data_IF_377709393805
#
_entry.id   IF_377709393805
#
_cell.length_a   1.000
_cell.length_b   1.000
_cell.length_c   1.000
_cell.angle_alpha   90.00
_cell.angle_beta   90.00
_cell.angle_gamma   90.00
#
_symmetry.space_group_name_H-M   'P 1'
#
loop_
_entity.id
_entity.type
_entity.pdbx_description
1 polymer ?
#
# COMPACT_ATOMS: atom_id res chain seq x y z
N UNK A 1 -16.61 26.89 -12.37
CA UNK A 1 -15.01 26.29 -12.01
C UNK A 1 -14.47 25.64 -12.65
N UNK A 2 -13.40 25.64 -13.62
CA UNK A 2 -12.71 24.81 -14.48
C UNK A 2 -12.49 23.47 -13.85
N UNK A 3 -12.90 22.58 -14.56
CA UNK A 3 -12.49 20.94 -14.17
C UNK A 3 -11.06 20.75 -15.28
N UNK A 4 -10.21 20.03 -13.79
CA UNK A 4 -8.81 19.80 -14.17
C UNK A 4 -9.17 18.62 -14.92
N UNK A 5 -7.86 18.22 -16.07
CA UNK A 5 -8.40 17.47 -17.32
C UNK A 5 -7.65 16.41 -16.55
N UNK A 6 -8.68 15.01 -17.10
CA UNK A 6 -7.49 13.65 -16.86
C UNK A 6 -6.54 13.81 -18.31
N UNK A 7 -5.27 13.20 -18.04
CA UNK A 7 -4.19 12.60 -18.96
C UNK A 7 -3.68 11.47 -18.83
N UNK A 8 -3.65 11.22 -20.50
CA UNK A 8 -2.96 9.81 -20.91
C UNK A 8 -1.60 10.23 -19.96
N UNK A 9 -1.26 8.93 -19.42
CA UNK A 9 0.15 8.21 -18.92
C UNK A 9 0.52 6.72 -19.06
N UNK A 10 1.40 6.66 -19.22
CA UNK A 10 2.22 4.62 -19.05
C UNK A 10 2.75 4.57 -17.85
N UNK A 11 2.52 3.84 -17.57
CA UNK A 11 2.95 2.72 -16.54
C UNK A 11 4.47 2.34 -16.89
N UNK A 12 5.59 2.58 -16.71
CA UNK A 12 7.26 2.11 -16.75
C UNK A 12 7.56 1.20 -16.12
N UNK A 13 6.94 0.74 -14.59
CA UNK A 13 7.58 0.62 -13.84
C UNK A 13 6.83 0.42 -12.45
N UNK A 14 6.30 -0.75 -11.86
CA UNK A 14 5.64 -0.85 -10.18
C UNK A 14 6.61 -1.87 -10.05
N UNK A 15 7.40 -1.38 -8.47
CA UNK A 15 8.10 -2.20 -7.62
C UNK A 15 6.85 -1.99 -6.10
N UNK A 16 6.90 -3.30 -5.57
CA UNK A 16 6.15 -2.94 -4.47
C UNK A 16 7.00 -2.78 -3.51
N UNK A 17 5.97 -2.07 -2.29
CA UNK A 17 6.90 -1.39 -1.43
C UNK A 17 6.35 -2.93 -0.34
N UNK A 18 7.42 -2.93 0.44
CA UNK A 18 7.95 -4.75 1.15
C UNK A 18 8.23 -4.15 2.51
N UNK A 19 7.48 -4.78 3.27
CA UNK A 19 7.43 -4.24 4.73
C UNK A 19 7.35 -5.66 5.31
N UNK A 20 8.92 -5.97 6.59
CA UNK A 20 8.89 -7.25 6.93
C UNK A 20 9.00 -6.63 8.38
N UNK A 21 8.06 -7.16 8.91
CA UNK A 21 8.12 -7.42 11.06
C UNK A 21 8.06 -8.94 11.54
N UNK A 22 8.14 -9.00 13.14
CA UNK A 22 7.77 -10.07 13.21
C UNK A 22 6.83 -9.94 14.46
N UNK A 23 5.80 -10.46 14.94
CA UNK A 23 4.95 -10.43 15.86
C UNK A 23 5.06 -12.04 16.47
N UNK A 24 4.96 -12.08 17.61
CA UNK A 24 4.87 -13.43 18.52
C UNK A 24 6.24 -13.72 17.67
N UNK A 25 5.68 -15.35 17.46
CA UNK A 25 7.13 -16.29 16.72
C UNK A 25 5.94 -16.12 14.86
N UNK A 26 5.58 -15.09 14.84
CA UNK A 26 4.79 -15.12 13.26
C UNK A 26 6.11 -14.12 12.24
N UNK A 27 6.62 -14.47 11.12
CA UNK A 27 7.23 -13.23 10.41
C UNK A 27 6.26 -12.92 9.26
N UNK A 28 6.50 -11.70 9.39
CA UNK A 28 4.86 -11.04 8.18
C UNK A 28 5.88 -10.46 7.41
N UNK A 29 5.28 -10.66 6.16
CA UNK A 29 5.49 -9.81 4.72
C UNK A 29 4.49 -9.07 4.25
N UNK A 30 4.46 -7.70 4.23
CA UNK A 30 3.40 -7.13 3.29
C UNK A 30 3.74 -6.30 2.61
N UNK A 31 3.19 -7.30 1.05
CA UNK A 31 3.58 -6.46 -0.21
C UNK A 31 2.72 -5.52 -0.34
N UNK A 32 2.70 -4.15 -0.91
CA UNK A 32 1.84 -3.12 -1.12
C UNK A 32 2.04 -2.70 -2.62
N UNK A 33 1.04 -2.72 -3.51
CA UNK A 33 1.40 -2.05 -4.91
C UNK A 33 0.65 -0.98 -4.96
N UNK A 34 1.19 0.28 -5.80
CA UNK A 34 0.53 1.26 -6.18
C UNK A 34 0.11 0.88 -7.86
N UNK A 35 -1.15 1.00 -7.97
CA UNK A 35 -1.64 0.83 -9.66
C UNK A 35 -2.58 2.43 -9.71
N UNK A 36 -2.05 2.80 -10.52
CA UNK A 36 -2.32 4.21 -11.06
C UNK A 36 -3.54 3.96 -11.76
N UNK A 37 -4.74 4.80 -11.50
CA UNK A 37 -6.12 4.11 -12.05
C UNK A 37 -6.72 5.65 -12.91
N UNK A 38 -6.20 6.65 -12.72
CA UNK A 38 -6.31 7.80 -13.23
C UNK A 38 -5.13 9.10 -13.18
N UNK A 39 -4.84 9.74 -13.85
CA UNK A 39 -4.00 11.05 -13.76
C UNK A 39 -4.65 12.21 -14.27
N UNK A 40 -4.55 13.18 -13.37
CA UNK A 40 -5.14 14.51 -13.45
C UNK A 40 -3.95 15.41 -13.74
N UNK A 41 -3.71 16.47 -14.47
CA UNK A 41 -2.54 17.20 -14.71
C UNK A 41 -3.44 18.90 -14.10
N UNK A 42 -2.57 19.87 -13.76
CA UNK A 42 -3.06 21.17 -13.84
C UNK A 42 -2.12 22.02 -14.74
N UNK A 43 -0.63 21.50 -14.50
CA UNK A 43 0.03 21.64 -15.83
C UNK A 43 1.31 20.69 -15.35
N UNK A 44 2.58 20.66 -16.85
CA UNK A 44 3.33 19.71 -17.02
C UNK A 44 4.17 19.41 -15.67
N UNK A 45 4.54 20.06 -14.60
CA UNK A 45 5.33 19.80 -13.35
C UNK A 45 4.06 18.84 -12.77
N UNK A 46 2.65 18.81 -12.30
CA UNK A 46 2.07 18.86 -11.41
C UNK A 46 0.57 18.31 -11.81
N UNK A 47 0.72 16.46 -11.13
CA UNK A 47 -0.35 15.37 -11.78
C UNK A 47 -0.80 15.12 -9.88
N UNK A 48 -2.09 15.20 -10.43
CA UNK A 48 -2.52 14.83 -9.29
C UNK A 48 -3.19 13.29 -9.51
N UNK A 49 -2.29 12.00 -8.92
CA UNK A 49 -2.74 10.46 -9.53
C UNK A 49 -3.72 9.91 -8.20
N UNK A 50 -4.71 9.45 -9.25
CA UNK A 50 -5.92 8.91 -8.53
C UNK A 50 -5.39 7.06 -8.23
N UNK A 51 -4.71 6.29 -7.24
CA UNK A 51 -3.97 5.41 -7.12
C UNK A 51 -5.00 4.13 -6.65
N UNK A 52 -5.15 2.99 -6.75
CA UNK A 52 -5.81 2.12 -6.18
C UNK A 52 -4.64 0.96 -5.72
N UNK A 53 -4.35 1.33 -4.22
CA UNK A 53 -3.54 0.16 -3.42
C UNK A 53 -3.65 -0.84 -3.33
N UNK A 54 -3.15 -1.41 -3.45
CA UNK A 54 -3.66 -3.19 -3.73
C UNK A 54 -2.05 -3.88 -2.74
N UNK A 55 -3.03 -4.68 -1.76
CA UNK A 55 -1.68 -5.21 -0.87
C UNK A 55 -1.94 -6.59 -0.36
N UNK A 56 -1.02 -7.55 -0.55
CA UNK A 56 -0.72 -8.80 -0.01
C UNK A 56 0.23 -8.86 1.56
N UNK A 57 -0.36 -9.61 2.26
CA UNK A 57 -0.26 -9.95 3.66
C UNK A 57 0.41 -11.44 3.82
N UNK A 58 1.68 -11.97 3.94
CA UNK A 58 1.99 -13.61 3.96
C UNK A 58 2.38 -13.64 5.55
N UNK A 59 2.54 -15.28 6.09
CA UNK A 59 2.97 -15.18 7.17
C UNK A 59 3.96 -16.40 6.63
N UNK A 60 4.81 -17.02 7.41
CA UNK A 60 5.79 -17.91 7.70
C UNK A 60 4.61 -19.23 8.18
N UNK A 61 3.67 -18.79 9.19
CA UNK A 61 3.19 -19.39 10.43
C UNK A 61 1.80 -19.27 9.96
N UNK A 62 1.14 -19.78 8.92
CA UNK A 62 -0.43 -19.58 8.83
C UNK A 62 -0.74 -20.11 9.82
N UNK A 63 -2.37 -20.01 10.35
CA UNK A 63 -3.20 -20.35 11.25
C UNK A 63 -4.86 -19.91 10.85
N UNK A 64 -5.77 -20.67 11.03
CA UNK A 64 -6.80 -20.71 11.38
C UNK A 64 -7.22 -19.46 12.58
N UNK A 65 -8.20 -18.61 12.32
CA UNK A 65 -8.93 -17.58 13.08
C UNK A 65 -9.99 -17.32 12.25
N UNK A 66 -10.49 -16.16 13.13
CA UNK A 66 -11.42 -15.19 12.51
C UNK A 66 -11.34 -14.21 11.67
N UNK A 67 -12.45 -15.03 10.63
CA UNK A 67 -12.57 -13.92 9.32
C UNK A 67 -12.16 -12.69 9.26
N UNK A 68 -11.16 -12.34 8.70
CA UNK A 68 -10.11 -10.84 8.42
C UNK A 68 -11.58 -9.88 7.61
N UNK A 69 -12.20 -9.45 8.58
CA UNK A 69 -13.45 -8.70 8.22
C UNK A 69 -13.16 -7.18 8.77
N UNK A 70 -13.42 -6.08 8.17
CA UNK A 70 -13.20 -4.65 8.34
C UNK A 70 -13.93 -4.48 9.37
N UNK A 71 -15.54 -4.15 9.77
CA UNK A 71 -16.44 -4.41 10.63
C UNK A 71 -16.30 -5.46 11.80
N UNK A 72 -14.95 -6.15 11.92
CA UNK A 72 -14.58 -6.56 13.29
C UNK A 72 -13.25 -6.36 13.65
N UNK A 73 -12.73 -5.20 12.96
CA UNK A 73 -11.01 -4.77 13.57
C UNK A 73 -11.64 -3.56 14.94
N UNK A 74 -12.94 -3.17 14.68
CA UNK A 74 -13.29 -2.32 16.28
C UNK A 74 -13.02 -3.47 17.46
N UNK A 75 -13.89 -4.61 17.71
CA UNK A 75 -13.76 -5.22 18.51
C UNK A 75 -12.40 -6.39 18.85
N UNK A 76 -11.39 -5.78 17.49
CA UNK A 76 -9.90 -6.32 17.74
C UNK A 76 -9.14 -5.68 18.44
N UNK A 77 -8.03 -6.30 19.26
CA UNK A 77 -7.06 -5.37 19.87
C UNK A 77 -6.40 -5.51 18.93
N UNK A 78 -5.60 -4.56 18.04
CA UNK A 78 -4.58 -4.29 17.42
C UNK A 78 -3.25 -4.36 18.16
N UNK A 79 -2.28 -4.98 17.74
CA UNK A 79 -0.67 -4.65 17.57
C UNK A 79 0.02 -3.77 16.87
N UNK A 80 0.64 -3.42 17.16
CA UNK A 80 1.63 -2.31 16.62
C UNK A 80 2.69 -2.70 16.77
N UNK A 81 3.54 -3.32 15.55
CA UNK A 81 5.17 -4.10 14.93
C UNK A 81 5.89 -3.46 15.28
N UNK A 82 7.30 -3.42 15.71
CA UNK A 82 8.30 -2.67 15.25
C UNK A 82 8.64 -3.44 14.12
N UNK A 83 9.26 -2.05 13.48
CA UNK A 83 9.30 -2.81 11.93
C UNK A 83 10.69 -2.88 11.71
N UNK A 84 11.03 -4.37 11.25
CA UNK A 84 12.23 -4.62 10.99
C UNK A 84 12.93 -3.97 9.38
N UNK A 85 12.49 -3.72 8.34
CA UNK A 85 12.92 -4.03 7.21
C UNK A 85 11.84 -3.25 6.21
N UNK A 86 12.10 -2.29 5.54
CA UNK A 86 11.07 -1.55 4.88
C UNK A 86 12.12 -1.00 3.63
N UNK A 87 11.33 -1.96 2.32
CA UNK A 87 11.87 -1.57 0.96
C UNK A 87 10.58 -0.74 0.55
N UNK A 88 11.14 0.51 -0.21
CA UNK A 88 10.26 1.87 -0.28
C UNK A 88 8.99 1.76 -1.32
N UNK A 89 9.61 0.82 -2.71
CA UNK A 89 9.48 -0.20 -3.85
C UNK A 89 8.74 1.74 -4.25
N UNK A 90 8.01 1.66 -5.32
CA UNK A 90 7.05 2.90 -6.03
C UNK A 90 6.62 2.22 -7.33
N UNK A 91 5.94 3.36 -8.26
CA UNK A 91 5.07 3.28 -9.48
C UNK A 91 5.47 4.53 -10.50
N UNK A 92 6.87 3.98 -11.09
CA UNK A 92 6.98 5.49 -12.32
C UNK A 92 5.90 5.23 -13.38
N UNK A 93 5.40 6.22 -13.78
CA UNK A 93 4.57 6.61 -14.59
C UNK A 93 5.02 7.65 -15.20
N UNK A 94 4.73 7.70 -16.92
CA UNK A 94 5.34 8.81 -17.67
C UNK A 94 3.70 9.30 -18.07
N UNK A 95 4.13 10.89 -17.73
CA UNK A 95 2.79 11.95 -18.34
C UNK A 95 3.26 12.47 -19.42
N UNK A 96 3.30 12.30 -20.94
CA UNK A 96 4.04 13.60 -21.50
C UNK A 96 5.49 12.58 -21.51
N UNK A 97 6.42 13.70 -21.88
CA UNK A 97 7.37 13.53 -21.30
C UNK A 97 8.49 13.12 -20.26
N UNK A 98 7.54 13.48 -19.18
CA UNK A 98 7.88 13.71 -18.03
C UNK A 98 7.91 12.11 -16.72
N UNK A 99 8.80 12.20 -16.30
CA UNK A 99 8.56 10.57 -15.58
C UNK A 99 8.09 11.61 -14.12
N UNK A 100 6.84 10.90 -13.02
CA UNK A 100 6.69 10.93 -11.74
C UNK A 100 6.60 9.33 -11.28
N UNK A 101 7.59 9.32 -10.29
CA UNK A 101 7.72 8.52 -8.93
C UNK A 101 6.29 8.28 -7.89
N UNK A 102 5.94 7.60 -7.50
CA UNK A 102 4.72 7.46 -6.88
C UNK A 102 5.21 6.40 -5.70
N UNK A 103 5.31 6.89 -4.52
CA UNK A 103 5.31 6.28 -3.26
C UNK A 103 4.97 6.20 -2.13
N UNK A 104 4.50 5.03 -1.58
CA UNK A 104 3.43 5.17 -0.32
C UNK A 104 5.19 5.64 1.22
N UNK A 105 4.06 6.66 2.26
CA UNK A 105 4.72 6.87 3.35
C UNK A 105 3.51 6.28 4.13
N UNK A 106 4.29 5.04 4.83
CA UNK A 106 3.34 4.28 5.64
C UNK A 106 3.15 5.23 6.84
N UNK A 107 2.21 5.60 7.37
CA UNK A 107 2.39 6.12 9.19
C UNK A 107 1.75 5.76 10.09
N UNK A 108 0.62 4.31 9.80
CA UNK A 108 0.47 3.06 10.72
C UNK A 108 0.68 1.75 10.01
N UNK A 109 0.55 1.04 11.24
CA UNK A 109 0.99 -0.75 10.93
C UNK A 109 -0.19 -1.32 12.47
N UNK A 110 -1.22 -1.19 11.87
CA UNK A 110 -1.84 -2.48 13.16
C UNK A 110 -2.04 -3.68 12.71
N UNK A 111 -1.76 -4.99 12.99
CA UNK A 111 -2.47 -5.78 13.28
C UNK A 111 -3.18 -6.64 14.16
N UNK A 112 -3.93 -7.13 13.38
CA UNK A 112 -5.20 -8.07 14.40
C UNK A 112 -4.63 -9.84 14.09
N UNK A 113 -3.94 -10.61 15.27
CA UNK A 113 -3.01 -11.79 14.90
C UNK A 113 -4.30 -12.46 15.38
N UNK A 114 -5.56 -12.74 16.02
CA UNK A 114 -6.84 -13.62 15.54
C UNK A 114 -7.61 -13.23 14.79
N UNK A 115 -7.22 -12.66 13.81
CA UNK A 115 -8.27 -12.51 11.96
C UNK A 115 -7.23 -12.78 11.67
N UNK A 116 -7.96 -13.62 10.47
CA UNK A 116 -7.08 -14.50 9.31
C UNK A 116 -7.78 -14.19 8.04
N UNK A 117 -6.79 -14.17 6.97
CA UNK A 117 -7.71 -14.39 5.90
C UNK A 117 -7.65 -16.00 5.32
N UNK A 118 -8.68 -16.73 3.96
CA UNK A 118 -9.11 -17.84 3.83
C UNK A 118 -7.54 -18.59 4.09
N UNK A 119 -6.35 -18.28 3.61
CA UNK A 119 -4.95 -18.86 3.64
C UNK A 119 -4.37 -18.92 4.96
N UNK A 120 -4.72 -18.31 6.27
CA UNK A 120 -4.03 -18.33 7.45
C UNK A 120 -3.24 -17.35 7.72
N UNK A 121 -3.29 -16.20 6.88
CA UNK A 121 -2.83 -15.09 7.00
C UNK A 121 -3.17 -13.77 7.96
N UNK A 122 -2.58 -13.09 8.77
CA UNK A 122 -3.14 -12.02 9.76
C UNK A 122 -3.72 -10.80 8.90
N UNK A 123 -4.49 -10.28 9.81
CA UNK A 123 -5.35 -9.03 9.15
C UNK A 123 -4.13 -7.88 9.45
N UNK A 124 -4.16 -7.39 8.22
CA UNK A 124 -3.08 -5.95 8.46
C UNK A 124 -4.12 -4.99 8.07
N UNK A 125 -4.10 -4.09 8.99
CA UNK A 125 -4.73 -2.29 8.51
C UNK A 125 -3.25 -1.38 8.10
N UNK A 126 -2.94 -0.58 6.92
CA UNK A 126 -2.00 0.40 7.35
C UNK A 126 -2.60 1.12 6.35
N UNK A 127 -2.01 2.72 7.47
CA UNK A 127 -2.48 3.94 7.00
C UNK A 127 -1.08 4.58 6.27
N UNK A 128 -1.61 5.50 5.56
CA UNK A 128 -0.15 5.68 4.31
C UNK A 128 -0.80 7.14 3.50
N UNK A 129 0.28 7.67 3.41
CA UNK A 129 0.29 8.99 2.57
C UNK A 129 0.60 8.69 1.35
N UNK A 130 0.38 9.27 0.23
CA UNK A 130 0.85 9.11 -0.93
C UNK A 130 1.86 10.38 -1.74
N UNK A 131 2.99 9.82 -1.87
CA UNK A 131 3.52 10.67 -2.18
C UNK A 131 4.32 10.66 -4.18
N UNK A 132 4.27 12.08 -4.11
CA UNK A 132 4.16 12.13 -5.85
C UNK A 132 5.36 13.10 -5.89
N UNK A 133 6.21 12.68 -6.99
CA UNK A 133 8.13 13.26 -7.22
C UNK A 133 8.11 13.17 -8.48
N UNK A 134 8.65 14.05 -9.34
CA UNK A 134 8.98 14.84 -10.96
C UNK A 134 10.18 14.22 -10.59
N UNK A 135 10.66 12.80 -11.65
CA UNK A 135 12.05 12.64 -11.87
C UNK A 135 12.62 13.14 -13.25
#
# INVERSE_FOLDING_TARGET
>A
MSQIPRVSYIIEKIEPMVINFRIEDENITVRIFLIPIAVYSQDINNITPIVRVVMAVDTDKPRLGELCNPAKMVSHRAFIPSINEVNEGGTVIKVNEKKFLLKLKITNINVYTDLRDELGNPCVNISWILLTTAE
#
